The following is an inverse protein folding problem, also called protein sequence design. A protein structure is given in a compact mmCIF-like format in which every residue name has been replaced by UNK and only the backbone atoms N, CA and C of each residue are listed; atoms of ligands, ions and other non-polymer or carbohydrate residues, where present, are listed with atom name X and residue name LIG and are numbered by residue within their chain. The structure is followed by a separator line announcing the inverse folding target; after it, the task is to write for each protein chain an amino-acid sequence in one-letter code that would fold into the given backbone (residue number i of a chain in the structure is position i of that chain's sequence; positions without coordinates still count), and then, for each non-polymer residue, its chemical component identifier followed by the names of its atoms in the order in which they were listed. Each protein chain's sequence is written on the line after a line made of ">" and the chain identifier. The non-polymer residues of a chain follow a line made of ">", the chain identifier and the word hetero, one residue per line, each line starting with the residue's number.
data_IF_431736264737
#
_entry.id   IF_431736264737
#
_cell.length_a   1.000
_cell.length_b   1.000
_cell.length_c   1.000
_cell.angle_alpha   90.00
_cell.angle_beta   90.00
_cell.angle_gamma   90.00
#
_symmetry.space_group_name_H-M   'P 1'
#
loop_
_entity.id
_entity.type
_entity.pdbx_description
1 polymer ?
#
# COMPACT_ATOMS: atom_id res chain seq x y z
N UNK A 1 -12.32 -27.32 -5.58
CA UNK A 1 -11.22 -27.22 -6.10
C UNK A 1 -12.27 -25.69 -6.07
N UNK A 2 -12.72 -25.21 -5.94
CA UNK A 2 -13.03 -23.79 -6.65
C UNK A 2 -13.23 -23.10 -5.25
N UNK A 3 -13.44 -23.33 -4.00
CA UNK A 3 -13.19 -22.94 -2.61
C UNK A 3 -12.01 -22.67 -2.13
N UNK A 4 -10.87 -22.66 -2.71
CA UNK A 4 -9.50 -22.94 -2.65
C UNK A 4 -9.13 -21.99 -3.58
N UNK A 5 -9.83 -21.73 -4.90
CA UNK A 5 -9.11 -20.75 -5.67
C UNK A 5 -9.50 -19.48 -5.27
N UNK A 6 -10.92 -19.49 -4.45
CA UNK A 6 -11.23 -18.39 -4.09
C UNK A 6 -10.61 -17.82 -2.66
N UNK A 7 -10.73 -18.85 -1.59
CA UNK A 7 -9.73 -17.87 -0.71
C UNK A 7 -8.05 -17.38 -1.35
N UNK A 8 -7.13 -18.07 -1.73
CA UNK A 8 -6.28 -17.18 -2.92
C UNK A 8 -6.92 -15.82 -3.36
N UNK A 9 -7.71 -15.65 -4.43
CA UNK A 9 -7.98 -14.36 -4.76
C UNK A 9 -8.36 -13.46 -3.95
N UNK A 10 -9.01 -13.85 -2.68
CA UNK A 10 -9.36 -12.44 -1.28
C UNK A 10 -8.02 -12.00 -0.43
N UNK A 11 -7.56 -13.53 -0.64
CA UNK A 11 -5.79 -13.04 0.03
C UNK A 11 -5.07 -11.90 -0.62
N UNK A 12 -5.30 -12.68 -1.98
CA UNK A 12 -4.59 -11.31 -3.00
C UNK A 12 -5.35 -9.71 -3.22
N UNK A 13 -6.49 -9.82 -2.80
CA UNK A 13 -7.15 -8.58 -2.48
C UNK A 13 -6.68 -7.80 -1.08
N UNK A 14 -6.42 -8.74 0.23
CA UNK A 14 -6.01 -8.26 0.80
C UNK A 14 -4.54 -7.57 1.27
N UNK A 15 -4.17 -8.41 0.34
CA UNK A 15 -2.66 -8.02 0.26
C UNK A 15 -2.30 -6.82 -0.69
N UNK A 16 -3.15 -6.94 -2.31
CA UNK A 16 -2.85 -5.37 -2.56
C UNK A 16 -3.48 -4.18 -1.99
N UNK A 17 -4.72 -4.49 -0.99
CA UNK A 17 -4.93 -3.35 0.19
C UNK A 17 -4.06 -3.03 1.16
N UNK A 18 -3.57 -3.83 1.51
CA UNK A 18 -2.24 -3.63 2.44
C UNK A 18 -1.03 -2.87 2.12
N UNK A 19 -0.81 -3.48 0.55
CA UNK A 19 0.34 -2.77 -0.26
C UNK A 19 0.38 -1.02 -0.72
N UNK A 20 -0.98 -0.94 -1.03
CA UNK A 20 -1.68 0.08 -1.32
C UNK A 20 -1.46 1.14 -0.27
N UNK A 21 -2.45 0.36 0.65
CA UNK A 21 -2.33 1.34 2.36
C UNK A 21 -0.76 1.91 2.72
N UNK A 22 0.22 1.04 2.76
CA UNK A 22 1.34 1.04 3.49
C UNK A 22 2.02 2.31 2.11
N UNK A 23 1.93 2.18 0.95
CA UNK A 23 2.52 3.00 -0.19
C UNK A 23 1.82 4.86 0.21
N UNK A 24 0.49 4.89 0.45
CA UNK A 24 0.28 6.23 0.37
C UNK A 24 0.66 6.16 1.47
N UNK A 25 0.62 5.89 2.96
CA UNK A 25 1.07 6.16 3.99
C UNK A 25 2.40 6.54 4.07
N UNK A 26 3.52 5.72 3.67
CA UNK A 26 4.79 5.84 3.06
C UNK A 26 5.09 7.32 2.27
N UNK A 27 4.43 7.25 1.19
CA UNK A 27 4.65 8.81 0.84
C UNK A 27 4.44 9.63 0.94
N UNK A 28 3.29 9.90 2.02
CA UNK A 28 3.52 10.99 3.53
C UNK A 28 3.95 11.23 4.22
N UNK A 29 4.87 10.19 4.58
CA UNK A 29 5.43 10.03 5.93
C UNK A 29 7.04 10.83 5.25
N UNK A 30 7.20 10.22 3.63
CA UNK A 30 8.15 10.64 2.85
C UNK A 30 8.16 12.13 2.74
N UNK A 31 6.88 12.69 2.00
CA UNK A 31 6.52 14.09 2.61
C UNK A 31 6.93 15.48 3.45
N UNK A 32 6.88 14.47 4.96
CA UNK A 32 6.70 15.16 6.37
C UNK A 32 8.38 15.23 6.93
N UNK A 33 8.86 14.09 6.59
CA UNK A 33 9.89 13.79 7.14
C UNK A 33 11.25 13.51 6.22
N UNK A 34 12.16 14.20 6.57
CA UNK A 34 13.47 14.61 5.86
C UNK A 34 14.10 12.99 5.87
N UNK A 35 14.28 12.43 6.97
CA UNK A 35 14.80 10.94 7.07
C UNK A 35 13.91 10.01 6.40
N UNK A 36 13.17 9.82 6.47
CA UNK A 36 12.57 8.90 5.76
C UNK A 36 12.54 9.23 3.83
N UNK A 37 12.67 10.84 3.60
CA UNK A 37 13.26 10.54 2.16
C UNK A 37 14.26 10.41 2.28
N UNK A 38 15.32 10.67 2.77
CA UNK A 38 16.78 9.75 2.33
C UNK A 38 17.04 8.56 2.41
N UNK A 39 16.32 7.47 3.19
CA UNK A 39 16.23 6.59 3.51
C UNK A 39 15.50 5.95 1.75
N UNK A 40 14.52 6.63 1.51
CA UNK A 40 13.94 5.91 0.26
C UNK A 40 14.63 6.24 -1.16
N UNK A 41 15.30 7.14 -0.80
CA UNK A 41 16.27 8.20 -2.18
C UNK A 41 18.03 6.92 -1.73
N UNK A 42 17.52 5.72 -1.71
CA UNK A 42 19.18 5.27 -1.66
C UNK A 42 19.60 4.90 -3.44
N UNK A 43 18.62 5.29 -4.36
CA UNK A 43 19.21 5.25 -5.91
C UNK A 43 19.01 6.62 -6.59
N UNK A 44 19.74 7.39 -6.32
CA UNK A 44 19.46 8.95 -6.98
C UNK A 44 18.74 8.89 -7.79
N UNK A 45 19.02 8.33 -8.91
CA UNK A 45 18.53 8.59 -10.31
C UNK A 45 17.77 8.15 -10.66
N UNK A 46 16.42 7.05 -9.72
CA UNK A 46 15.14 6.83 -9.32
C UNK A 46 14.42 8.07 -8.92
N UNK A 47 15.25 8.86 -7.78
CA UNK A 47 14.45 9.30 -6.70
C UNK A 47 14.07 8.60 -5.98
N UNK A 48 13.17 8.76 -4.61
CA UNK A 48 12.51 8.46 -3.56
C UNK A 48 11.46 7.36 -3.54
N UNK A 49 10.79 7.68 -5.08
CA UNK A 49 9.70 6.63 -5.89
C UNK A 49 9.89 5.01 -5.81
N UNK A 50 11.07 5.07 -6.05
CA UNK A 50 11.34 3.46 -6.17
C UNK A 50 11.29 2.85 -4.80
N UNK A 51 12.42 3.22 -3.69
CA UNK A 51 12.01 3.05 -2.53
C UNK A 51 10.55 2.74 -1.91
N UNK A 52 9.67 3.95 -2.43
CA UNK A 52 8.12 3.41 -2.19
C UNK A 52 7.78 2.54 -2.96
N UNK A 53 8.09 2.03 -3.90
CA UNK A 53 7.59 0.98 -4.57
C UNK A 53 8.07 -0.85 -4.41
N UNK A 54 9.48 -0.45 -4.40
CA UNK A 54 10.00 -1.91 -3.31
C UNK A 54 9.46 -2.00 -1.98
N UNK A 55 9.97 -0.97 -0.96
CA UNK A 55 8.88 -1.45 0.43
C UNK A 55 7.44 -2.04 0.14
N UNK A 56 6.98 -1.57 -0.85
CA UNK A 56 5.27 -1.69 -0.93
C UNK A 56 5.32 -3.47 -1.79
N UNK A 57 6.26 -3.48 -2.86
CA UNK A 57 6.45 -4.83 -3.55
C UNK A 57 6.14 -5.82 -1.87
N UNK A 58 7.30 -5.58 -1.16
CA UNK A 58 7.58 -6.46 0.19
C UNK A 58 6.41 -6.68 1.08
N UNK A 59 5.92 -5.60 1.76
CA UNK A 59 4.54 -5.49 2.14
C UNK A 59 3.63 -6.59 1.42
N UNK A 60 3.46 -6.15 0.22
CA UNK A 60 2.25 -6.98 -0.42
C UNK A 60 2.61 -8.51 -0.27
N UNK A 61 4.55 -9.04 -0.72
CA UNK A 61 4.58 -10.45 -0.48
C UNK A 61 4.26 -11.03 0.82
N UNK A 62 4.33 -10.15 2.22
CA UNK A 62 4.94 -10.69 3.15
C UNK A 62 3.16 -10.58 3.63
N UNK A 63 2.12 -9.38 3.16
CA UNK A 63 0.46 -9.53 3.44
C UNK A 63 -0.01 -11.00 3.01
N UNK A 64 0.85 -11.19 1.58
CA UNK A 64 0.00 -12.56 0.92
C UNK A 64 0.01 -13.71 1.74
N UNK A 65 1.82 -13.87 2.00
CA UNK A 65 2.19 -15.40 2.95
C UNK A 65 1.24 -14.80 4.46
N UNK A 66 1.22 -14.03 5.28
CA UNK A 66 -0.07 -14.25 5.94
C UNK A 66 -1.52 -14.46 5.54
N UNK A 67 -1.99 -13.88 4.73
CA UNK A 67 -3.27 -14.07 4.32
C UNK A 67 -3.63 -15.39 3.90
N UNK A 68 -2.75 -16.15 3.22
CA UNK A 68 -2.90 -17.26 2.64
C UNK A 68 -2.92 -18.34 3.37
N UNK A 69 -2.18 -18.26 4.59
CA UNK A 69 -2.45 -18.82 5.84
C UNK A 69 -3.31 -18.29 7.03
N UNK A 70 -4.29 -16.75 6.92
CA UNK A 70 -5.58 -17.11 7.77
C UNK A 70 -6.67 -17.46 6.75
N UNK A 71 -6.67 -18.29 5.94
CA UNK A 71 -8.10 -18.60 4.84
C UNK A 71 -9.27 -17.85 5.20
N UNK A 72 -9.16 -16.40 4.51
CA UNK A 72 -10.13 -15.45 4.64
C UNK A 72 -11.16 -16.11 3.83
N UNK A 73 -12.83 -15.71 4.23
CA UNK A 73 -13.95 -16.75 3.54
C UNK A 73 -14.44 -14.98 2.85
N UNK A 74 -14.62 -14.17 3.48
CA UNK A 74 -15.34 -12.94 2.87
C UNK A 74 -14.81 -12.06 2.00
N UNK A 75 -15.61 -12.63 0.18
CA UNK A 75 -14.87 -11.91 -0.74
C UNK A 75 -15.37 -10.68 -0.82
N UNK A 76 -16.89 -10.48 -0.14
CA UNK A 76 -17.24 -9.18 -0.61
C UNK A 76 -17.04 -7.98 0.42
N UNK A 77 -16.24 -8.13 1.65
CA UNK A 77 -15.59 -7.39 1.98
C UNK A 77 -14.24 -7.00 1.45
N UNK A 78 -13.92 -8.19 1.07
CA UNK A 78 -12.43 -7.80 0.82
C UNK A 78 -12.17 -6.83 -0.61
N UNK A 79 -13.19 -7.14 -1.39
CA UNK A 79 -13.26 -6.35 -2.21
C UNK A 79 -13.91 -4.84 -2.72
N UNK A 80 -14.52 -4.96 -1.66
CA UNK A 80 -14.98 -3.19 -1.11
C UNK A 80 -13.77 -2.39 -0.57
N UNK A 81 -13.32 -3.52 0.71
CA UNK A 81 -12.04 -2.86 0.88
C UNK A 81 -10.45 -1.90 -0.13
N UNK A 82 -10.74 -2.83 -1.42
CA UNK A 82 -9.74 -2.72 -2.04
C UNK A 82 -10.49 -1.67 -2.81
N UNK A 83 -11.71 -1.53 -3.56
CA UNK A 83 -12.27 -0.41 -3.90
C UNK A 83 -11.85 0.64 -3.48
N UNK A 84 -12.34 0.48 -1.79
CA UNK A 84 -11.63 1.75 -0.97
C UNK A 84 -10.47 2.35 -0.94
N UNK A 85 -9.93 1.35 -1.02
CA UNK A 85 -8.50 1.47 -1.12
C UNK A 85 -7.72 2.39 -2.41
N UNK A 86 -8.21 1.53 -3.59
CA UNK A 86 -8.13 2.60 -4.45
C UNK A 86 -8.17 4.00 -4.51
N UNK A 87 -9.52 4.04 -4.14
CA UNK A 87 -10.20 5.82 -3.75
C UNK A 87 -8.86 6.39 -3.26
N UNK A 88 -8.51 5.90 -1.85
CA UNK A 88 -7.85 6.75 -0.90
C UNK A 88 -6.80 7.20 -1.28
N UNK A 89 -5.88 5.93 -2.01
CA UNK A 89 -4.15 5.81 -2.73
C UNK A 89 -4.71 7.02 -3.61
N UNK A 90 -5.58 7.20 -4.56
CA UNK A 90 -5.36 8.48 -5.84
C UNK A 90 -5.82 9.75 -5.29
N UNK A 91 -6.47 10.03 -3.65
CA UNK A 91 -6.17 11.20 -3.25
C UNK A 91 -5.25 12.07 -2.60
N UNK A 92 -4.12 10.41 -1.61
CA UNK A 92 -3.49 10.30 -0.88
C UNK A 92 -2.08 10.54 -1.87
N UNK A 93 -2.03 10.27 -3.19
CA UNK A 93 -1.17 10.46 -3.65
C UNK A 93 -1.17 11.62 -4.56
N UNK A 94 -1.97 11.95 -5.01
CA UNK A 94 -2.15 13.34 -5.84
C UNK A 94 -1.89 14.71 -5.30
N UNK A 95 -1.08 15.74 -5.49
CA UNK A 95 -0.13 16.46 -4.95
C UNK A 95 -1.62 17.68 -4.37
N UNK A 96 -2.84 17.85 -4.47
CA UNK A 96 -3.90 18.92 -4.25
C UNK A 96 -4.09 18.80 -2.65
N UNK A 97 -4.35 16.98 -2.53
CA UNK A 97 -5.02 16.37 -1.02
C UNK A 97 -3.43 16.21 -0.07
N UNK A 98 -2.45 15.54 -1.13
CA UNK A 98 -1.30 15.32 -0.35
C UNK A 98 -0.62 15.67 0.39
N UNK A 99 -0.21 17.39 -0.37
CA UNK A 99 -0.01 18.33 0.09
C UNK A 99 -0.30 18.93 1.14
N UNK A 100 -1.47 19.30 1.77
CA UNK A 100 -2.99 19.57 2.65
C UNK A 100 -2.35 19.06 3.70
N UNK A 101 -2.15 17.27 3.37
CA UNK A 101 -2.09 16.54 4.54
C UNK A 101 -0.43 16.65 5.19
N UNK A 102 0.57 16.80 4.24
CA UNK A 102 2.08 16.45 4.46
C UNK A 102 1.97 18.09 5.84
N UNK A 103 1.43 19.35 4.89
CA UNK A 103 1.66 20.36 5.90
C UNK A 103 0.92 20.55 7.11
N UNK A 104 -0.20 19.44 7.24
CA UNK A 104 -0.65 19.34 8.50
C UNK A 104 0.38 18.29 9.91
N UNK A 105 0.90 17.33 8.75
CA UNK A 105 1.63 16.64 9.33
C UNK A 105 3.49 17.11 10.07
N UNK A 106 3.84 18.34 9.77
CA UNK A 106 5.12 18.93 9.85
C UNK A 106 4.82 19.97 10.76
#
# INVERSE_FOLDING_TARGET
>A
MQNKNLEQAIGVLYSAVSSLTFFWVLNILKGAYPGVKATLNFYPPMGPLLGLFLASILVMGIALFIFRIMRLKNQKSAFLAFCFSIVLFSLMVFPPIFEVVVAFLK
#
